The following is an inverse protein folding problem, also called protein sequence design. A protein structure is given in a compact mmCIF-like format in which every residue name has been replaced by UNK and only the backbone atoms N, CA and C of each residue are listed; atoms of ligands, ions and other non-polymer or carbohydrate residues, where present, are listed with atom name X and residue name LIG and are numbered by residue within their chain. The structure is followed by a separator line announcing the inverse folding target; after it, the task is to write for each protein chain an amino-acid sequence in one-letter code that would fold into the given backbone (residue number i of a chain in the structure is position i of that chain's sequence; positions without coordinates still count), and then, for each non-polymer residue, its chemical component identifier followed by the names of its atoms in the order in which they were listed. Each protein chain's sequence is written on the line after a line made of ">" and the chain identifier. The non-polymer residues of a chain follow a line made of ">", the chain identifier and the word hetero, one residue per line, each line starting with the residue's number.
data_IF_885603071432
#
_entry.id   IF_885603071432
#
_cell.length_a   1.000
_cell.length_b   1.000
_cell.length_c   1.000
_cell.angle_alpha   90.00
_cell.angle_beta   90.00
_cell.angle_gamma   90.00
#
_symmetry.space_group_name_H-M   'P 1'
#
loop_
_entity.id
_entity.type
_entity.pdbx_description
1 polymer ?
#
# COMPACT_ATOMS: atom_id res chain seq x y z
N UNK A 1 28.71 3.62 14.20
CA UNK A 1 29.68 3.78 15.15
C UNK A 1 30.82 4.42 15.04
N UNK A 2 31.82 5.06 13.91
CA UNK A 2 32.38 5.73 14.00
C UNK A 2 32.46 6.71 13.70
N UNK A 3 31.27 7.17 13.13
CA UNK A 3 30.75 8.87 13.22
C UNK A 3 30.44 9.20 14.42
N UNK A 4 29.96 8.26 15.11
CA UNK A 4 29.55 9.04 16.79
C UNK A 4 31.02 9.51 17.75
N UNK A 5 31.35 8.66 17.12
CA UNK A 5 33.38 8.49 17.76
C UNK A 5 33.78 9.49 17.96
N UNK A 6 34.04 10.45 16.53
CA UNK A 6 34.22 11.68 15.43
C UNK A 6 33.57 12.96 15.93
N UNK A 7 32.07 13.17 16.23
CA UNK A 7 31.67 13.44 16.80
C UNK A 7 31.73 14.37 18.32
N UNK A 8 32.30 13.23 19.35
CA UNK A 8 32.36 13.57 20.67
C UNK A 8 33.73 14.17 20.98
N UNK A 9 34.93 13.97 19.65
CA UNK A 9 36.41 14.29 19.96
C UNK A 9 35.96 15.85 19.43
N UNK A 10 35.12 16.14 18.92
CA UNK A 10 35.64 17.37 18.22
C UNK A 10 34.72 18.69 19.54
N UNK A 11 34.12 17.96 20.17
CA UNK A 11 33.25 18.70 21.24
C UNK A 11 34.09 19.01 22.42
N UNK A 12 35.29 18.19 22.51
CA UNK A 12 35.99 18.36 23.72
C UNK A 12 37.18 19.27 23.23
N UNK A 13 37.45 19.92 22.04
CA UNK A 13 38.65 20.56 21.75
C UNK A 13 38.45 22.11 21.97
N UNK A 14 36.79 22.50 21.54
CA UNK A 14 36.87 24.05 21.63
C UNK A 14 35.70 24.41 22.69
N UNK A 15 36.30 25.43 23.54
CA UNK A 15 35.17 25.76 25.16
C UNK A 15 34.30 26.41 24.57
N UNK A 16 33.36 26.55 26.28
CA UNK A 16 32.17 26.89 26.53
C UNK A 16 31.26 27.15 24.99
N UNK A 17 31.63 28.21 24.22
CA UNK A 17 30.68 28.31 22.59
C UNK A 17 30.80 27.03 21.81
N UNK A 18 31.84 26.21 21.87
CA UNK A 18 31.57 25.47 21.15
C UNK A 18 30.26 24.24 21.72
N UNK A 19 30.49 24.05 22.83
CA UNK A 19 29.40 23.11 23.69
C UNK A 19 27.65 23.27 22.94
N UNK A 20 27.73 24.79 23.13
CA UNK A 20 26.49 25.54 22.89
C UNK A 20 26.03 25.49 21.32
N UNK A 21 27.08 25.09 20.50
CA UNK A 21 26.62 24.61 18.45
C UNK A 21 26.90 23.60 18.88
N UNK A 22 27.18 22.69 19.52
CA UNK A 22 27.58 21.02 19.29
C UNK A 22 26.38 20.65 20.05
N UNK A 23 25.15 21.65 21.47
CA UNK A 23 23.81 21.07 22.16
C UNK A 23 22.68 21.65 20.68
N UNK A 24 22.86 22.47 20.01
CA UNK A 24 22.03 23.31 19.04
C UNK A 24 22.28 21.99 18.11
N UNK A 25 23.45 21.51 17.36
CA UNK A 25 23.36 20.68 16.47
C UNK A 25 22.57 19.28 17.09
N UNK A 26 22.92 18.80 18.45
CA UNK A 26 22.44 17.37 18.78
C UNK A 26 20.88 18.07 18.81
N UNK A 27 20.44 18.89 18.72
CA UNK A 27 19.25 19.43 19.18
C UNK A 27 18.30 18.94 17.64
N UNK A 28 18.74 19.71 16.60
CA UNK A 28 18.61 19.11 15.20
C UNK A 28 18.47 18.01 14.99
N UNK A 29 19.67 17.53 14.96
CA UNK A 29 19.91 16.05 14.55
C UNK A 29 18.74 15.43 15.26
N UNK A 30 18.48 15.55 16.78
CA UNK A 30 17.19 14.46 17.30
C UNK A 30 15.88 14.92 16.52
N UNK A 31 16.08 16.34 16.38
CA UNK A 31 14.51 16.79 15.88
C UNK A 31 13.93 16.05 14.49
N UNK A 32 15.59 16.12 13.41
CA UNK A 32 15.36 15.63 12.42
C UNK A 32 15.30 14.04 12.31
N UNK A 33 15.66 13.43 13.13
CA UNK A 33 15.60 11.94 13.56
C UNK A 33 13.85 11.34 14.11
N UNK A 34 13.54 12.04 15.22
CA UNK A 34 12.10 12.12 15.29
C UNK A 34 11.28 12.20 14.55
N UNK A 35 11.16 13.26 13.47
CA UNK A 35 10.21 13.53 12.38
C UNK A 35 10.97 13.08 10.85
N UNK A 36 11.95 12.00 10.89
CA UNK A 36 12.30 11.37 10.11
C UNK A 36 11.43 9.83 10.41
N UNK A 37 11.39 9.79 11.55
CA UNK A 37 10.55 8.20 12.08
C UNK A 37 8.75 8.71 11.98
N UNK A 38 8.50 9.74 12.56
CA UNK A 38 7.25 9.95 12.38
C UNK A 38 6.67 10.45 10.74
N UNK A 39 7.71 10.34 10.06
CA UNK A 39 7.62 10.36 8.58
C UNK A 39 7.58 8.66 8.09
N UNK A 40 8.61 8.03 8.40
CA UNK A 40 7.83 6.59 7.84
C UNK A 40 7.66 5.63 8.70
N UNK A 41 6.77 6.01 9.97
CA UNK A 41 6.29 4.67 10.52
C UNK A 41 4.79 5.00 9.97
N UNK A 42 4.35 5.75 9.40
CA UNK A 42 2.61 5.48 8.99
C UNK A 42 3.06 5.23 7.11
N UNK A 43 4.36 5.46 6.68
CA UNK A 43 4.32 4.64 5.57
C UNK A 43 4.76 3.63 5.17
N UNK A 44 5.11 2.78 6.67
CA UNK A 44 5.90 1.74 6.82
C UNK A 44 4.10 0.71 6.82
N UNK A 45 3.31 1.50 7.84
CA UNK A 45 2.58 0.66 8.06
C UNK A 45 1.63 0.56 7.08
N UNK A 46 1.46 0.99 5.63
CA UNK A 46 0.58 1.23 4.51
C UNK A 46 1.10 0.67 3.81
N UNK A 47 2.47 0.36 3.58
CA UNK A 47 3.14 -0.72 2.98
C UNK A 47 3.19 -2.55 3.25
N UNK A 48 1.59 -2.90 3.40
CA UNK A 48 1.52 -4.06 3.80
C UNK A 48 2.43 -5.53 2.67
N UNK A 49 3.33 -6.14 2.88
CA UNK A 49 3.79 -7.19 1.73
C UNK A 49 2.47 -7.29 0.90
N UNK A 50 2.89 -7.33 -0.38
CA UNK A 50 2.25 -7.36 -1.51
C UNK A 50 2.17 -8.87 -1.59
N UNK A 51 0.68 -9.43 -1.41
CA UNK A 51 0.74 -10.82 -1.07
C UNK A 51 0.40 -11.77 -2.90
N UNK A 52 -0.13 -11.15 -3.52
CA UNK A 52 -1.40 -11.27 -4.63
C UNK A 52 -1.48 -10.16 -5.30
N UNK A 53 -1.27 -10.22 -7.06
CA UNK A 53 -1.32 -9.40 -7.70
C UNK A 53 -1.96 -10.50 -8.99
N UNK A 54 -3.26 -9.98 -9.37
CA UNK A 54 -3.57 -10.54 -11.01
C UNK A 54 -4.09 -8.97 -11.71
N UNK A 55 -4.04 -9.37 -12.90
CA UNK A 55 -4.51 -8.29 -13.93
C UNK A 55 -5.86 -9.03 -14.97
N UNK A 56 -6.96 -8.11 -14.54
CA UNK A 56 -7.98 -8.49 -15.33
C UNK A 56 -8.65 -7.73 -16.44
N UNK A 57 -8.89 -8.30 -17.47
CA UNK A 57 -9.62 -7.58 -18.67
C UNK A 57 -10.92 -7.24 -18.67
N UNK A 58 -11.49 -6.57 -17.26
CA UNK A 58 -12.49 -5.49 -16.93
C UNK A 58 -12.68 -4.36 -16.50
N UNK A 59 -13.61 -3.65 -16.53
CA UNK A 59 -13.46 -2.14 -16.01
C UNK A 59 -13.25 -2.20 -14.41
N UNK A 60 -12.60 -1.13 -13.76
CA UNK A 60 -12.32 -0.90 -12.37
C UNK A 60 -13.86 -1.14 -11.48
N UNK A 61 -15.17 -0.78 -12.04
CA UNK A 61 -16.53 -0.37 -11.35
C UNK A 61 -16.46 -2.24 -11.67
N UNK A 62 -16.52 -3.31 -12.72
CA UNK A 62 -16.81 -4.61 -12.87
C UNK A 62 -15.91 -5.30 -11.71
N UNK A 63 -15.00 -5.11 -11.95
CA UNK A 63 -13.86 -5.29 -10.92
C UNK A 63 -14.37 -4.78 -8.97
N UNK A 64 -14.79 -4.20 -9.10
CA UNK A 64 -14.96 -3.59 -7.89
C UNK A 64 -16.31 -4.13 -7.23
N UNK A 65 -17.02 -4.58 -8.05
CA UNK A 65 -19.01 -5.34 -7.96
C UNK A 65 -18.02 -7.19 -7.49
N UNK A 66 -17.68 -7.52 -8.50
CA UNK A 66 -16.60 -9.02 -7.99
C UNK A 66 -15.85 -9.00 -6.69
N UNK A 67 -15.19 -8.52 -6.75
CA UNK A 67 -14.62 -8.04 -5.19
C UNK A 67 -15.69 -7.90 -3.99
N UNK A 68 -16.42 -6.87 -4.07
CA UNK A 68 -17.64 -6.74 -3.07
C UNK A 68 -18.49 -7.71 -3.05
N UNK A 69 -18.96 -8.68 -4.08
CA UNK A 69 -19.88 -9.54 -4.38
C UNK A 69 -19.51 -10.87 -3.37
N UNK A 70 -17.85 -11.04 -3.37
CA UNK A 70 -17.17 -12.00 -3.36
C UNK A 70 -16.97 -11.80 -1.78
N UNK A 71 -16.96 -10.99 -0.94
CA UNK A 71 -16.95 -10.45 0.37
C UNK A 71 -17.81 -10.71 0.86
N UNK A 72 -19.43 -9.93 0.64
CA UNK A 72 -20.39 -9.95 0.93
C UNK A 72 -21.04 -11.68 1.01
N UNK A 73 -20.88 -12.27 -0.05
CA UNK A 73 -20.95 -13.51 -0.41
C UNK A 73 -20.57 -14.39 1.15
N UNK A 74 -19.18 -13.91 1.45
CA UNK A 74 -18.68 -14.60 3.00
C UNK A 74 -19.48 -13.87 4.14
N UNK A 75 -20.44 -12.80 3.94
CA UNK A 75 -21.39 -12.68 5.26
C UNK A 75 -20.79 -11.69 5.99
N UNK A 76 -19.93 -10.86 5.25
CA UNK A 76 -18.91 -9.97 5.56
C UNK A 76 -19.16 -8.02 5.28
N UNK A 77 -19.46 -7.27 6.20
CA UNK A 77 -19.96 -6.12 5.55
C UNK A 77 -18.78 -5.78 4.72
N UNK A 78 -18.82 -4.50 3.48
CA UNK A 78 -17.28 -4.66 3.20
C UNK A 78 -17.90 -3.07 2.68
N UNK A 79 -16.72 -2.14 2.73
CA UNK A 79 -16.62 -0.19 2.20
C UNK A 79 -15.86 -0.46 1.29
N UNK A 80 -15.86 0.39 0.33
CA UNK A 80 -15.30 0.57 -0.65
C UNK A 80 -14.10 2.20 -0.44
N UNK A 81 -12.67 2.03 -0.25
CA UNK A 81 -12.17 3.92 0.00
C UNK A 81 -11.66 4.48 -1.22
N UNK A 82 -11.51 5.47 -1.81
CA UNK A 82 -11.21 6.16 -2.47
C UNK A 82 -10.12 6.76 -2.29
N UNK A 83 -8.82 5.91 -3.00
CA UNK A 83 -7.66 6.92 -2.59
C UNK A 83 -7.49 8.62 -3.71
N UNK A 84 -7.13 8.96 -2.63
CA UNK A 84 -6.52 10.19 -3.71
C UNK A 84 -5.33 9.97 -4.80
N UNK A 85 -5.76 10.20 -5.21
CA UNK A 85 -4.70 10.02 -6.74
C UNK A 85 -4.72 11.32 -7.81
N UNK A 86 -3.27 11.89 -8.03
CA UNK A 86 -3.75 12.21 -9.49
C UNK A 86 -3.77 11.67 -11.13
N UNK A 87 -4.33 10.91 -11.37
CA UNK A 87 -5.02 10.03 -12.31
C UNK A 87 -6.52 10.26 -12.59
N UNK A 88 -6.20 10.37 -14.10
CA UNK A 88 -7.55 10.19 -14.24
C UNK A 88 -8.83 8.86 -13.67
N UNK A 89 -8.10 8.03 -12.84
CA UNK A 89 -8.87 6.86 -12.14
C UNK A 89 -8.51 6.59 -11.65
N UNK A 90 -8.79 7.26 -10.06
CA UNK A 90 -8.35 6.73 -8.61
C UNK A 90 -8.36 5.14 -8.14
N UNK A 91 -7.17 4.87 -7.74
CA UNK A 91 -7.35 3.85 -6.68
C UNK A 91 -8.41 3.41 -5.49
N UNK A 92 -8.92 2.00 -5.94
CA UNK A 92 -10.32 2.23 -5.06
C UNK A 92 -9.63 0.68 -4.49
N UNK A 93 -9.95 0.79 -2.80
CA UNK A 93 -9.19 -0.27 -1.57
C UNK A 93 -11.02 -0.80 -1.47
N UNK A 94 -10.86 -2.08 -1.43
CA UNK A 94 -11.94 -2.48 -1.07
C UNK A 94 -11.35 -3.28 0.36
N UNK A 95 -12.49 -3.04 1.67
CA UNK A 95 -12.08 -3.38 2.74
C UNK A 95 -13.03 -3.95 3.27
N UNK A 96 -13.18 -5.43 3.97
CA UNK A 96 -14.09 -5.85 4.61
C UNK A 96 -13.67 -6.15 6.58
N UNK A 97 -14.83 -5.72 6.85
CA UNK A 97 -15.08 -5.65 8.37
C UNK A 97 -14.50 -7.19 8.95
N UNK A 98 -13.17 -6.45 9.99
CA UNK A 98 -12.63 -7.75 11.17
C UNK A 98 -11.49 -8.84 9.85
N UNK A 99 -11.45 -8.38 8.83
CA UNK A 99 -10.38 -8.80 8.08
C UNK A 99 -8.88 -7.54 7.75
N UNK A 100 -8.17 -8.25 8.24
CA UNK A 100 -6.88 -7.32 7.61
C UNK A 100 -6.03 -7.41 6.35
N UNK A 101 -6.26 -8.53 5.55
CA UNK A 101 -5.71 -7.92 3.62
C UNK A 101 -7.15 -7.01 3.37
N UNK A 102 -6.44 -6.19 2.66
CA UNK A 102 -7.26 -5.47 1.75
C UNK A 102 -6.86 -5.40 0.23
N UNK A 103 -8.11 -5.31 -0.66
CA UNK A 103 -8.29 -5.58 -1.73
C UNK A 103 -7.79 -3.92 -2.58
N UNK A 104 -6.57 -3.50 -3.22
CA UNK A 104 -6.65 -2.39 -4.18
C UNK A 104 -6.49 -2.59 -5.23
N UNK A 105 -7.61 -1.74 -5.97
CA UNK A 105 -7.80 -1.86 -7.33
C UNK A 105 -7.52 -0.72 -8.07
N UNK A 106 -6.42 -1.04 -9.06
CA UNK A 106 -5.66 -0.22 -9.89
C UNK A 106 -6.23 -0.13 -11.82
N UNK A 107 -5.78 0.64 -11.89
CA UNK A 107 -6.37 0.97 -13.61
C UNK A 107 -4.67 0.47 -13.97
N UNK A 108 -4.66 -0.41 -14.99
CA UNK A 108 -3.44 -0.59 -15.77
C UNK A 108 -3.61 0.30 -16.50
N UNK A 109 -2.08 1.04 -16.58
CA UNK A 109 -1.98 2.35 -17.59
C UNK A 109 -2.10 2.14 -19.10
N UNK A 110 -2.69 3.15 -19.90
CA UNK A 110 -3.13 2.48 -21.43
C UNK A 110 -1.60 2.29 -22.18
N UNK A 111 -0.25 2.78 -21.78
CA UNK A 111 0.87 2.54 -21.84
C UNK A 111 1.33 0.97 -22.34
N UNK A 112 0.62 0.59 -20.86
CA UNK A 112 1.65 -0.71 -20.72
C UNK A 112 0.40 -2.15 -21.25
N UNK A 113 -0.83 -1.38 -21.51
CA UNK A 113 -1.72 -2.30 -22.07
C UNK A 113 -2.01 -2.16 -23.99
N UNK A 114 -1.43 -1.19 -24.78
CA UNK A 114 -1.20 -1.86 -26.13
C UNK A 114 -1.70 -1.90 -26.85
N UNK A 115 -3.16 -2.67 -26.32
CA UNK A 115 -4.49 -2.97 -27.54
C UNK A 115 -5.30 -2.14 -26.83
N UNK A 116 -5.80 -0.91 -26.76
CA UNK A 116 -6.34 -0.15 -25.50
C UNK A 116 -7.62 -0.77 -25.09
N UNK A 117 -7.54 -2.10 -24.31
CA UNK A 117 -8.21 -2.68 -23.67
C UNK A 117 -8.34 -2.28 -22.03
N UNK A 118 -9.48 -1.68 -21.69
CA UNK A 118 -9.84 -1.31 -20.15
C UNK A 118 -8.96 -2.68 -19.52
N UNK A 119 -8.09 -2.56 -18.22
CA UNK A 119 -7.70 -3.73 -17.65
C UNK A 119 -7.46 -2.96 -16.15
N UNK A 120 -7.98 -4.23 -14.84
CA UNK A 120 -8.00 -3.57 -13.88
C UNK A 120 -6.74 -4.47 -13.17
N UNK A 121 -5.93 -3.74 -12.55
CA UNK A 121 -5.19 -4.60 -11.37
C UNK A 121 -5.81 -4.90 -10.01
N UNK A 122 -5.53 -5.88 -9.47
CA UNK A 122 -6.46 -6.06 -8.47
C UNK A 122 -4.81 -6.83 -7.16
N UNK A 123 -4.93 -6.13 -6.45
CA UNK A 123 -3.45 -6.35 -5.70
C UNK A 123 -4.31 -6.68 -3.94
N UNK A 124 -3.65 -7.51 -3.18
CA UNK A 124 -3.74 -7.52 -1.66
C UNK A 124 -2.34 -7.66 -1.16
N UNK A 125 -3.00 -6.44 -0.75
CA UNK A 125 -2.19 -5.82 0.61
C UNK A 125 -2.59 -6.09 2.24
N UNK A 126 -1.49 -6.25 3.07
CA UNK A 126 -1.97 -6.14 4.18
C UNK A 126 -1.70 -7.19 5.20
N UNK A 127 -1.03 -8.32 4.39
CA UNK A 127 -0.53 -9.20 5.10
C UNK A 127 0.86 -9.56 5.51
N UNK A 128 1.15 -10.03 7.08
CA UNK A 128 2.88 -9.83 7.41
C UNK A 128 3.28 -11.05 6.98
N UNK A 129 2.63 -12.06 6.67
CA UNK A 129 3.32 -13.57 6.03
C UNK A 129 2.17 -14.33 5.13
N UNK A 130 2.50 -14.61 3.82
CA UNK A 130 2.57 -15.55 3.08
C UNK A 130 1.75 -16.78 3.23
N UNK A 131 2.33 -17.05 4.45
CA UNK A 131 1.32 -18.35 4.99
C UNK A 131 0.07 -18.24 5.87
N UNK A 132 -0.46 -17.30 5.74
CA UNK A 132 -2.17 -17.08 6.83
C UNK A 132 -2.90 -17.66 5.32
N UNK A 133 -3.43 -18.95 6.50
CA UNK A 133 -4.54 -19.58 5.55
C UNK A 133 -5.69 -18.58 5.52
N UNK A 134 -5.97 -17.75 6.22
CA UNK A 134 -7.24 -16.35 6.06
C UNK A 134 -6.63 -16.16 4.84
N UNK A 135 -5.66 -15.70 4.48
CA UNK A 135 -5.41 -14.73 3.15
C UNK A 135 -5.40 -15.65 1.86
N UNK A 136 -5.00 -16.62 1.91
CA UNK A 136 -5.50 -17.78 1.00
C UNK A 136 -6.80 -18.53 0.49
N UNK A 137 -7.82 -18.61 1.35
CA UNK A 137 -9.05 -18.12 1.02
C UNK A 137 -9.39 -17.13 0.54
N UNK A 138 -9.61 -16.52 1.13
CA UNK A 138 -9.76 -14.94 0.67
C UNK A 138 -9.13 -14.91 -0.41
N UNK A 139 -8.11 -15.09 -1.43
CA UNK A 139 -7.39 -15.31 -2.80
C UNK A 139 -8.10 -15.92 -3.37
N UNK A 140 -8.30 -17.06 -3.17
CA UNK A 140 -9.27 -17.94 -3.84
C UNK A 140 -10.83 -17.35 -3.93
N UNK A 141 -11.20 -17.29 -3.08
CA UNK A 141 -12.82 -16.90 -3.26
C UNK A 141 -12.59 -14.90 -4.13
N UNK A 142 -11.68 -14.75 -3.98
CA UNK A 142 -11.50 -13.26 -5.07
C UNK A 142 -11.37 -13.34 -6.34
N UNK A 143 -10.37 -14.74 -6.20
CA UNK A 143 -10.20 -15.11 -7.85
C UNK A 143 -11.18 -16.09 -8.66
N UNK A 144 -11.82 -16.48 -8.11
CA UNK A 144 -13.35 -17.41 -7.91
C UNK A 144 -14.24 -15.89 -8.95
N UNK A 145 -14.56 -15.44 -8.10
CA UNK A 145 -15.21 -14.49 -8.31
C UNK A 145 -14.90 -13.30 -9.70
N UNK A 146 -13.61 -13.04 -9.56
CA UNK A 146 -13.03 -12.24 -11.16
C UNK A 146 -13.20 -13.06 -11.83
N UNK A 147 -12.87 -14.52 -11.85
CA UNK A 147 -12.94 -15.51 -12.92
C UNK A 147 -14.90 -15.61 -13.78
N UNK A 148 -15.52 -15.61 -12.54
CA UNK A 148 -16.59 -16.05 -12.70
C UNK A 148 -17.76 -14.23 -13.07
N UNK A 149 -16.78 -13.31 -13.17
CA UNK A 149 -17.36 -11.69 -13.52
C UNK A 149 -17.67 -12.03 -15.01
N UNK A 150 -18.96 -11.59 -15.94
CA UNK A 150 -18.86 -11.49 -17.15
C UNK A 150 -18.17 -10.56 -17.40
N UNK A 151 -17.05 -11.16 -18.42
CA UNK A 151 -16.07 -10.31 -19.21
C UNK A 151 -16.75 -8.88 -20.27
N UNK A 152 -16.45 -7.93 -20.16
CA UNK A 152 -17.21 -6.96 -21.42
C UNK A 152 -16.10 -7.11 -22.58
N UNK A 153 -16.26 -8.71 -22.59
CA UNK A 153 -15.13 -9.11 -24.04
C UNK A 153 -16.75 -9.51 -25.18
N UNK A 154 -17.70 -8.24 -25.55
CA UNK A 154 -18.06 -8.52 -26.56
C UNK A 154 -18.68 -7.07 -27.57
N UNK A 155 -17.99 -6.70 -28.44
CA UNK A 155 -18.24 -5.81 -29.38
C UNK A 155 -16.75 -5.87 -30.42
N UNK A 156 -17.43 -6.61 -31.29
CA UNK A 156 -17.90 -6.54 -32.50
C UNK A 156 -17.23 -5.58 -33.71
#
# INVERSE_FOLDING_TARGET
>A
MVLLGVGLLAVMSMGSDAAFGAGILLAIASFLAVFAVLLLFPRVRRQGTVTFRVVVPMTMDDAEAAVRRAFEGSGRTVRTEVLASRGRKPPRVVIADGVHPRFVLEAVSLRESGDGLERTEVVQIGLAAEADPAARELRELVSSALSAAPNPVKGS
#
